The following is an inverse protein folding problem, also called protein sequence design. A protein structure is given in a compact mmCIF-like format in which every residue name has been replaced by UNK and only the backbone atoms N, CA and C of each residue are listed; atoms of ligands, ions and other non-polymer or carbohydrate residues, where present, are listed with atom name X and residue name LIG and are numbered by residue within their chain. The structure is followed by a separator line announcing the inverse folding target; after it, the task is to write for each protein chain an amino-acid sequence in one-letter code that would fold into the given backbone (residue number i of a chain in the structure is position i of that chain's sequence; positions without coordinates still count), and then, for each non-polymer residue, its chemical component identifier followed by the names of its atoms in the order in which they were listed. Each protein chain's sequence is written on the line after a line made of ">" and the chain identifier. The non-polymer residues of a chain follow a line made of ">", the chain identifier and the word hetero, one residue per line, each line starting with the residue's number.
data_IF_519439499199
#
_entry.id   IF_519439499199
#
_cell.length_a   1.000
_cell.length_b   1.000
_cell.length_c   1.000
_cell.angle_alpha   90.00
_cell.angle_beta   90.00
_cell.angle_gamma   90.00
#
_symmetry.space_group_name_H-M   'P 1'
#
loop_
_entity.id
_entity.type
_entity.pdbx_description
1 polymer ?
#
# COMPACT_ATOMS: atom_id res chain seq x y z
N UNK A 1 -8.40 9.82 -37.85
CA UNK A 1 -7.53 8.50 -37.51
C UNK A 1 -8.15 8.79 -36.07
N UNK A 2 -9.18 7.94 -35.23
CA UNK A 2 -9.27 8.09 -33.93
C UNK A 2 -8.84 6.80 -33.56
N UNK A 3 -7.98 6.83 -32.24
CA UNK A 3 -6.81 5.63 -31.69
C UNK A 3 -8.07 4.64 -31.42
N UNK A 4 -8.18 3.54 -31.88
CA UNK A 4 -8.02 1.96 -31.49
C UNK A 4 -8.37 1.77 -30.30
N UNK A 5 -6.58 2.36 -29.93
CA UNK A 5 -6.22 1.77 -28.93
C UNK A 5 -6.48 2.51 -27.53
N UNK A 6 -7.68 2.94 -27.53
CA UNK A 6 -8.29 4.21 -26.37
C UNK A 6 -9.32 3.10 -26.37
N UNK A 7 -10.44 2.75 -27.25
CA UNK A 7 -11.38 1.66 -27.14
C UNK A 7 -11.00 0.41 -26.46
N UNK A 8 -10.06 -0.33 -26.65
CA UNK A 8 -9.51 -1.77 -26.08
C UNK A 8 -9.15 -1.24 -24.28
N UNK A 9 -8.33 -0.56 -24.20
CA UNK A 9 -7.94 -0.20 -22.91
C UNK A 9 -9.08 0.34 -21.84
N UNK A 10 -10.27 1.00 -22.72
CA UNK A 10 -11.49 0.92 -21.50
C UNK A 10 -12.33 0.12 -21.60
N UNK A 11 -12.32 -1.38 -22.48
CA UNK A 11 -13.03 -2.71 -21.90
C UNK A 11 -12.15 -3.73 -20.51
N UNK A 12 -10.98 -2.83 -20.50
CA UNK A 12 -10.21 -3.24 -19.21
C UNK A 12 -10.62 -2.81 -17.91
N UNK A 13 -10.96 -1.90 -17.55
CA UNK A 13 -10.92 -0.99 -16.78
C UNK A 13 -12.13 -1.53 -15.96
N UNK A 14 -11.85 -2.34 -14.74
CA UNK A 14 -12.25 -3.06 -13.54
C UNK A 14 -13.23 -1.92 -12.52
N UNK A 15 -14.48 -1.58 -12.71
CA UNK A 15 -14.61 -0.37 -12.12
C UNK A 15 -14.88 -0.49 -10.55
N UNK A 16 -15.16 -1.58 -9.87
CA UNK A 16 -14.56 -2.23 -8.98
C UNK A 16 -13.75 -1.99 -8.35
N UNK A 17 -12.66 -2.39 -9.06
CA UNK A 17 -10.83 -1.67 -8.53
C UNK A 17 -10.55 -0.74 -8.77
N UNK A 18 -11.49 0.35 -9.58
CA UNK A 18 -10.84 1.62 -9.39
C UNK A 18 -11.18 2.33 -8.26
N UNK A 19 -12.51 1.79 -7.70
CA UNK A 19 -13.42 2.47 -6.32
C UNK A 19 -12.55 1.58 -5.68
N UNK A 20 -12.01 0.91 -5.26
CA UNK A 20 -11.39 -0.09 -4.20
C UNK A 20 -12.87 -0.70 -3.29
N UNK A 21 -13.96 -1.59 -4.04
CA UNK A 21 -15.09 -1.60 -3.48
C UNK A 21 -15.61 -3.18 -4.29
N UNK A 22 -15.79 -4.17 -3.49
CA UNK A 22 -16.32 -5.27 -3.36
C UNK A 22 -17.62 -5.17 -4.76
N UNK A 23 -17.76 -6.39 -5.23
CA UNK A 23 -18.73 -6.69 -6.16
C UNK A 23 -19.97 -6.49 -5.27
N UNK A 24 -20.11 -7.13 -4.31
CA UNK A 24 -20.84 -7.29 -3.13
C UNK A 24 -21.77 -6.26 -2.46
N UNK A 25 -20.77 -5.09 -2.43
CA UNK A 25 -20.44 -4.05 -2.05
C UNK A 25 -22.22 -2.94 -2.09
N UNK A 26 -22.53 -2.53 -1.27
CA UNK A 26 -24.05 -1.68 -1.32
C UNK A 26 -23.29 -0.22 -2.07
N UNK A 27 -24.85 0.24 -2.60
CA UNK A 27 -24.57 1.31 -3.40
C UNK A 27 -24.37 2.13 -2.34
N UNK A 28 -24.42 2.41 -1.17
CA UNK A 28 -24.48 3.75 0.19
C UNK A 28 -22.85 3.50 0.28
N UNK A 29 -21.99 2.32 0.64
CA UNK A 29 -20.25 1.82 0.63
C UNK A 29 -19.95 2.64 -1.08
N UNK A 30 -20.70 2.22 -2.17
CA UNK A 30 -19.36 2.55 -3.08
C UNK A 30 -19.88 4.33 -3.28
N UNK A 31 -21.28 4.97 -2.56
CA UNK A 31 -21.15 6.15 -2.93
C UNK A 31 -20.34 7.03 -1.62
N UNK A 32 -20.12 6.17 -0.65
CA UNK A 32 -19.07 6.80 0.45
C UNK A 32 -17.94 6.52 0.36
N UNK A 33 -17.37 5.88 -0.31
CA UNK A 33 -15.91 5.52 -0.81
C UNK A 33 -16.09 6.23 -2.23
N UNK A 34 -16.24 6.58 -3.30
CA UNK A 34 -16.27 7.76 -4.10
C UNK A 34 -16.18 9.37 -3.56
N UNK A 35 -16.81 9.52 -2.97
CA UNK A 35 -16.80 10.84 -2.37
C UNK A 35 -15.31 10.77 -1.53
N UNK A 36 -14.94 9.92 -0.49
CA UNK A 36 -13.45 9.75 0.06
C UNK A 36 -12.84 9.94 -1.25
N UNK A 37 -12.58 8.78 -2.26
CA UNK A 37 -11.43 9.12 -3.35
C UNK A 37 -11.52 10.15 -4.25
N UNK A 38 -12.61 10.73 -4.39
CA UNK A 38 -12.88 12.18 -4.74
C UNK A 38 -12.15 13.56 -4.11
N UNK A 39 -12.32 13.44 -2.94
CA UNK A 39 -11.93 14.15 -2.09
C UNK A 39 -10.52 14.17 -1.79
N UNK A 40 -9.98 13.13 -1.36
CA UNK A 40 -8.03 12.70 -1.92
C UNK A 40 -7.92 13.30 -2.93
N UNK A 41 -8.21 12.89 -4.01
CA UNK A 41 -7.54 13.16 -5.37
C UNK A 41 -7.95 14.51 -5.92
N UNK A 42 -8.40 15.58 -5.24
CA UNK A 42 -8.88 17.14 -5.70
C UNK A 42 -7.03 17.45 -6.10
N UNK A 43 -8.09 18.18 -7.11
CA UNK A 43 -6.42 19.02 -8.11
C UNK A 43 -5.83 20.47 -6.75
N UNK A 44 -6.78 20.60 -5.83
CA UNK A 44 -6.47 21.45 -4.97
C UNK A 44 -4.95 21.09 -3.58
N UNK A 45 -5.84 20.14 -3.50
CA UNK A 45 -5.06 18.83 -2.45
C UNK A 45 -3.53 18.25 -2.99
N UNK A 46 -3.82 18.24 -4.32
CA UNK A 46 -2.48 17.65 -4.98
C UNK A 46 -1.99 18.54 -6.19
N UNK A 47 -1.90 19.44 -5.86
CA UNK A 47 -1.20 21.32 -6.58
C UNK A 47 0.15 20.73 -6.82
N UNK A 48 1.07 20.09 -6.94
CA UNK A 48 2.30 18.74 -7.58
C UNK A 48 1.77 18.22 -8.11
N UNK A 49 0.81 17.25 -8.60
CA UNK A 49 0.28 16.60 -9.12
C UNK A 49 -0.87 16.35 -10.19
N UNK A 50 -1.22 17.68 -10.67
CA UNK A 50 -2.41 18.25 -10.80
C UNK A 50 -3.25 17.63 -12.08
N UNK A 51 -2.33 17.14 -13.24
CA UNK A 51 -2.65 15.95 -14.32
C UNK A 51 -2.76 14.49 -13.91
N UNK A 52 -2.49 13.75 -12.71
CA UNK A 52 -2.78 12.97 -11.96
C UNK A 52 -3.91 13.12 -11.56
N UNK A 53 -4.22 13.94 -10.75
CA UNK A 53 -5.45 14.15 -9.68
C UNK A 53 -6.45 14.20 -10.84
N UNK A 54 -6.37 15.06 -11.40
CA UNK A 54 -7.33 15.21 -13.00
C UNK A 54 -8.19 14.43 -13.43
N UNK A 55 -6.83 13.33 -13.89
CA UNK A 55 -6.93 11.75 -14.60
C UNK A 55 -7.98 10.57 -13.68
N UNK A 56 -7.51 10.85 -12.24
CA UNK A 56 -7.77 9.78 -11.74
C UNK A 56 -9.42 10.24 -11.04
N UNK A 57 -9.93 11.82 -10.69
CA UNK A 57 -11.12 12.26 -11.03
C UNK A 57 -11.59 11.67 -11.94
N UNK A 58 -11.16 11.80 -13.11
CA UNK A 58 -12.06 11.44 -14.25
C UNK A 58 -12.56 9.93 -14.27
N UNK A 59 -11.63 9.12 -13.58
CA UNK A 59 -11.83 7.60 -13.47
C UNK A 59 -13.13 6.98 -12.69
N UNK A 60 -13.06 7.92 -11.24
CA UNK A 60 -13.66 7.98 -9.94
C UNK A 60 -15.22 7.86 -10.62
N UNK A 61 -14.84 9.27 -11.47
CA UNK A 61 -16.64 10.08 -12.15
C UNK A 61 -17.17 8.61 -12.47
N UNK A 62 -16.44 8.03 -13.61
CA UNK A 62 -16.68 7.44 -14.60
C UNK A 62 -17.38 5.82 -14.04
N UNK A 63 -16.19 5.64 -13.36
CA UNK A 63 -16.83 4.52 -12.14
C UNK A 63 -17.80 4.57 -11.33
N UNK A 64 -18.06 5.24 -10.98
CA UNK A 64 -19.47 5.89 -10.36
C UNK A 64 -20.58 6.18 -11.05
N UNK A 65 -20.50 6.72 -12.12
CA UNK A 65 -22.11 6.61 -13.06
C UNK A 65 -22.31 5.31 -13.48
N UNK A 66 -21.46 4.31 -13.18
CA UNK A 66 -21.68 3.04 -13.77
C UNK A 66 -22.21 2.13 -12.82
N UNK A 67 -21.51 2.12 -11.27
CA UNK A 67 -21.61 1.41 -10.16
C UNK A 67 -22.71 2.02 -9.47
N UNK A 68 -22.46 3.32 -9.40
CA UNK A 68 -23.88 4.21 -8.48
C UNK A 68 -24.79 4.07 -8.72
N UNK A 69 -25.15 3.52 -10.61
CA UNK A 69 -26.45 3.44 -11.06
C UNK A 69 -27.01 1.92 -10.61
N UNK A 70 -27.87 1.27 -10.40
CA UNK A 70 -28.70 0.11 -10.15
C UNK A 70 -28.42 -0.91 -11.79
N UNK A 71 -28.96 -0.09 -12.54
CA UNK A 71 -29.45 -0.55 -13.75
C UNK A 71 -27.92 -0.79 -14.99
N UNK A 72 -27.24 0.75 -14.87
CA UNK A 72 -25.64 0.54 -15.34
C UNK A 72 -24.77 -0.37 -14.74
N UNK A 73 -24.88 -0.34 -13.62
CA UNK A 73 -24.17 -1.62 -12.90
C UNK A 73 -24.46 -3.22 -13.46
N UNK A 74 -25.72 -3.54 -13.43
CA UNK A 74 -26.08 -4.37 -13.65
C UNK A 74 -26.08 -4.57 -15.14
N UNK A 75 -26.23 -4.18 -15.72
CA UNK A 75 -25.47 -4.00 -17.53
C UNK A 75 -23.55 -4.11 -17.47
N UNK A 76 -22.93 -3.25 -16.43
CA UNK A 76 -21.77 -3.59 -16.50
C UNK A 76 -21.39 -5.18 -15.77
N UNK A 77 -22.25 -5.86 -15.18
CA UNK A 77 -22.29 -6.74 -14.13
C UNK A 77 -22.07 -7.99 -15.57
N UNK A 78 -23.49 -7.94 -16.33
CA UNK A 78 -23.42 -8.66 -17.45
C UNK A 78 -22.71 -8.99 -18.25
N UNK A 79 -21.49 -7.47 -18.72
CA UNK A 79 -20.69 -7.58 -19.64
C UNK A 79 -19.40 -7.77 -19.20
N UNK A 80 -19.34 -7.84 -17.55
CA UNK A 80 -17.88 -8.15 -17.19
C UNK A 80 -18.06 -9.81 -16.52
N UNK A 81 -19.15 -10.38 -16.53
CA UNK A 81 -19.28 -12.01 -16.42
C UNK A 81 -19.05 -12.38 -18.15
N UNK A 82 -19.58 -12.10 -19.01
CA UNK A 82 -19.77 -12.24 -20.13
C UNK A 82 -17.89 -12.32 -20.92
N UNK A 83 -17.20 -11.14 -20.69
CA UNK A 83 -15.76 -11.19 -21.03
C UNK A 83 -15.14 -12.18 -19.91
N UNK A 84 -15.57 -12.39 -19.24
CA UNK A 84 -14.28 -13.48 -17.91
C UNK A 84 -14.69 -14.52 -18.82
N UNK A 85 -16.58 -14.93 -19.20
CA UNK A 85 -16.60 -16.36 -19.67
C UNK A 85 -15.75 -16.70 -21.24
N UNK A 86 -15.50 -15.77 -21.97
CA UNK A 86 -15.20 -15.29 -23.10
C UNK A 86 -13.69 -15.98 -22.86
N UNK A 87 -12.98 -15.00 -22.16
CA UNK A 87 -11.18 -15.38 -21.04
C UNK A 87 -11.34 -16.79 -20.60
N UNK A 88 -12.80 -17.29 -20.26
CA UNK A 88 -12.29 -18.78 -19.91
C UNK A 88 -11.98 -18.80 -18.19
N UNK A 89 -11.66 -17.18 -17.92
CA UNK A 89 -11.30 -17.02 -16.52
C UNK A 89 -12.25 -16.45 -15.72
N UNK A 90 -12.99 -17.94 -14.52
CA UNK A 90 -13.32 -17.58 -13.48
C UNK A 90 -13.31 -16.36 -12.43
N UNK A 91 -12.26 -15.96 -12.81
CA UNK A 91 -11.45 -15.56 -11.60
C UNK A 91 -10.43 -14.29 -12.00
N UNK A 92 -9.73 -13.21 -11.55
CA UNK A 92 -9.14 -12.52 -12.07
C UNK A 92 -7.53 -13.40 -12.37
N UNK A 93 -7.25 -12.76 -12.92
CA UNK A 93 -5.50 -13.88 -13.43
C UNK A 93 -4.56 -14.02 -12.18
N UNK A 94 -4.58 -13.50 -11.62
CA UNK A 94 -3.66 -13.49 -10.23
C UNK A 94 -3.89 -14.74 -9.22
N UNK A 95 -5.48 -14.63 -9.47
CA UNK A 95 -5.69 -15.78 -8.72
C UNK A 95 -4.91 -17.59 -9.36
N UNK A 96 -5.16 -17.77 -10.59
CA UNK A 96 -5.15 -18.43 -11.83
C UNK A 96 -3.93 -18.71 -11.83
N UNK A 97 -2.70 -17.62 -12.56
CA UNK A 97 -1.52 -18.07 -12.68
C UNK A 97 -0.80 -17.86 -11.49
N UNK A 98 0.49 -18.93 -11.66
CA UNK A 98 1.89 -18.53 -10.48
C UNK A 98 2.67 -17.70 -11.43
N UNK A 99 2.52 -17.15 -11.94
CA UNK A 99 3.85 -16.40 -12.28
C UNK A 99 4.30 -15.55 -11.18
N UNK A 100 5.68 -14.82 -11.23
CA UNK A 100 5.87 -13.54 -9.90
C UNK A 100 5.11 -12.90 -9.90
N UNK A 101 4.67 -11.91 -10.80
CA UNK A 101 3.98 -10.59 -11.21
C UNK A 101 2.65 -11.08 -10.85
N UNK A 102 1.76 -12.04 -10.95
CA UNK A 102 0.64 -12.63 -10.03
C UNK A 102 0.76 -12.88 -8.60
N UNK A 103 1.42 -13.47 -7.78
CA UNK A 103 1.57 -13.52 -7.03
C UNK A 103 1.69 -12.17 -6.42
N UNK A 104 2.57 -11.42 -6.69
CA UNK A 104 2.35 -9.76 -6.27
C UNK A 104 1.03 -9.04 -6.06
N UNK A 105 0.68 -9.19 -7.05
CA UNK A 105 -1.03 -8.37 -7.50
C UNK A 105 -1.84 -9.53 -6.59
N UNK A 106 -1.66 -11.08 -6.08
CA UNK A 106 -2.45 -11.22 -5.18
C UNK A 106 -2.11 -11.37 -3.81
N UNK A 107 -0.46 -10.78 -3.32
CA UNK A 107 -0.29 -10.43 -1.81
C UNK A 107 -1.38 -9.06 -1.98
N UNK A 108 -0.92 -7.78 -3.20
CA UNK A 108 -1.45 -6.98 -2.89
C UNK A 108 -3.75 -6.36 -2.88
N UNK A 109 -3.80 -7.54 -3.19
CA UNK A 109 -5.51 -8.35 -3.23
C UNK A 109 -5.56 -8.59 -1.60
N UNK A 110 -4.78 -9.28 -1.26
CA UNK A 110 -5.42 -10.18 0.08
C UNK A 110 -4.63 -8.86 1.03
N UNK A 111 -3.81 -7.79 1.31
CA UNK A 111 -3.71 -6.93 1.74
C UNK A 111 -4.81 -6.13 2.35
N UNK A 112 -5.37 -5.18 0.49
CA UNK A 112 -6.31 -4.51 0.82
C UNK A 112 -7.86 -4.91 1.11
N UNK A 113 -7.87 -6.23 1.08
CA UNK A 113 -9.37 -7.19 1.62
C UNK A 113 -9.50 -7.87 3.10
N UNK A 114 -8.05 -7.24 3.92
CA UNK A 114 -8.40 -7.61 5.12
C UNK A 114 -8.25 -9.24 5.13
N UNK A 115 -7.33 -9.14 4.49
CA UNK A 115 -6.88 -11.04 4.47
C UNK A 115 -4.88 -11.18 4.42
N UNK A 116 -4.83 -10.12 5.21
CA UNK A 116 -3.37 -10.08 5.68
C UNK A 116 -2.51 -10.77 5.68
N UNK A 117 -2.96 -11.95 6.81
CA UNK A 117 -1.95 -13.33 6.89
C UNK A 117 -1.54 -14.04 5.63
N UNK A 118 -2.85 -13.96 4.87
CA UNK A 118 -2.55 -14.93 3.69
C UNK A 118 -1.65 -14.68 2.65
N UNK A 119 -1.93 -12.61 2.31
CA UNK A 119 -1.17 -12.25 2.15
C UNK A 119 0.89 -11.91 2.46
N UNK A 120 0.61 -12.27 3.46
CA UNK A 120 2.17 -12.10 4.42
C UNK A 120 2.39 -13.77 4.29
N UNK A 121 1.64 -15.24 4.08
CA UNK A 121 2.18 -15.90 3.75
C UNK A 121 2.94 -16.71 2.83
N UNK A 122 1.89 -15.73 1.49
CA UNK A 122 2.36 -15.92 0.25
C UNK A 122 3.94 -15.13 -0.01
N UNK A 123 3.96 -14.05 0.42
CA UNK A 123 5.19 -13.03 0.95
C UNK A 123 6.22 -13.55 1.27
N UNK A 124 6.03 -14.01 2.19
CA UNK A 124 7.32 -14.72 2.88
C UNK A 124 7.50 -16.13 1.62
N UNK A 125 7.03 -16.82 1.16
CA UNK A 125 7.10 -17.66 0.13
C UNK A 125 8.17 -16.71 -1.09
N UNK A 126 7.41 -15.84 -1.54
CA UNK A 126 8.25 -15.12 -2.43
C UNK A 126 9.78 -14.55 -2.25
N UNK A 127 9.71 -14.31 -0.91
CA UNK A 127 10.63 -13.53 -0.35
C UNK A 127 11.81 -14.31 -0.06
N UNK A 128 12.15 -15.81 0.01
CA UNK A 128 12.30 -16.85 0.21
C UNK A 128 13.38 -17.00 -1.42
N UNK A 129 12.17 -17.08 -2.03
CA UNK A 129 12.88 -17.48 -3.56
C UNK A 129 13.21 -16.21 -4.82
N UNK A 130 12.95 -15.04 -4.16
CA UNK A 130 13.32 -14.07 -5.21
C UNK A 130 13.85 -12.53 -4.42
N UNK A 131 13.53 -13.18 -3.44
CA UNK A 131 14.46 -12.02 -2.04
C UNK A 131 13.37 -11.02 -1.42
N UNK A 132 14.23 -10.60 -0.42
CA UNK A 132 13.27 -9.20 -0.19
C UNK A 132 12.90 -8.16 -0.92
N UNK A 133 13.04 -7.70 -2.18
CA UNK A 133 13.18 -7.09 -3.04
C UNK A 133 11.50 -7.06 -3.76
N UNK A 134 11.01 -8.25 -3.78
CA UNK A 134 10.49 -9.03 -4.40
C UNK A 134 9.11 -8.00 -4.94
N UNK A 135 8.54 -7.40 -4.13
CA UNK A 135 7.23 -6.75 -3.90
C UNK A 135 7.65 -5.26 -5.50
N UNK A 136 8.69 -4.69 -4.95
CA UNK A 136 9.20 -3.67 -5.48
C UNK A 136 9.20 -3.96 -7.08
N UNK A 137 9.67 -5.41 -7.18
CA UNK A 137 10.51 -5.90 -9.03
C UNK A 137 9.05 -5.72 -9.97
N UNK A 138 7.45 -6.08 -8.54
CA UNK A 138 6.31 -6.62 -10.00
C UNK A 138 5.19 -5.55 -9.64
N UNK A 139 5.09 -4.56 -8.69
CA UNK A 139 4.30 -3.81 -8.34
C UNK A 139 4.84 -1.88 -8.95
N UNK A 140 3.72 -1.79 -9.14
CA UNK A 140 3.90 -0.25 -9.36
C UNK A 140 4.36 0.35 -8.01
N UNK A 141 4.84 2.24 -8.19
CA UNK A 141 5.14 2.22 -7.04
C UNK A 141 4.16 2.20 -6.11
N UNK A 142 3.13 3.28 -6.26
CA UNK A 142 2.00 3.30 -5.73
C UNK A 142 1.43 1.83 -4.69
N UNK A 143 1.59 1.01 -5.53
CA UNK A 143 1.41 -0.32 -5.00
C UNK A 143 1.91 -1.01 -4.20
N UNK A 144 3.23 -1.16 -4.44
CA UNK A 144 4.40 -1.00 -3.57
C UNK A 144 4.43 -0.50 -2.11
N UNK A 145 4.05 0.90 -2.00
CA UNK A 145 4.36 1.72 -1.30
C UNK A 145 3.04 1.31 0.08
N UNK A 146 1.65 1.13 -0.72
CA UNK A 146 0.86 0.62 -0.04
C UNK A 146 0.47 -0.50 0.54
N UNK A 147 1.47 -1.83 0.14
CA UNK A 147 1.41 -3.19 0.40
C UNK A 147 2.86 -2.68 1.60
N UNK A 148 3.51 -2.21 1.76
CA UNK A 148 4.62 -2.06 3.02
C UNK A 148 4.16 -1.32 4.08
N UNK A 149 2.83 -0.59 3.31
CA UNK A 149 2.34 0.21 5.19
C UNK A 149 1.23 -1.10 5.33
N UNK A 150 0.95 -1.14 4.49
CA UNK A 150 -0.26 -2.52 5.14
C UNK A 150 0.18 -3.85 6.05
N UNK A 151 1.60 -4.32 5.63
CA UNK A 151 2.32 -5.31 5.86
C UNK A 151 2.76 -5.13 7.55
N UNK A 152 2.87 -3.82 7.64
CA UNK A 152 3.74 -3.40 8.78
C UNK A 152 2.87 -3.36 9.58
N UNK A 153 1.42 -2.58 9.55
CA UNK A 153 0.51 -2.76 10.48
C UNK A 153 0.01 -4.29 10.58
N UNK A 154 0.47 -4.99 9.99
CA UNK A 154 0.16 -6.76 10.26
C UNK A 154 0.95 -6.89 11.36
N UNK A 155 2.41 -6.72 10.93
CA UNK A 155 3.25 -7.25 11.69
C UNK A 155 3.22 -6.35 13.09
N UNK A 156 2.97 -5.15 13.35
CA UNK A 156 2.95 -4.57 14.33
C UNK A 156 1.26 -5.13 15.57
N UNK A 157 0.63 -5.68 14.85
CA UNK A 157 -0.60 -6.50 15.07
C UNK A 157 -0.23 -7.57 15.68
N UNK A 158 1.06 -8.66 14.90
CA UNK A 158 1.01 -9.83 15.31
C UNK A 158 2.61 -9.80 16.17
N UNK A 159 3.84 -8.62 16.62
CA UNK A 159 4.53 -7.93 17.78
C UNK A 159 5.79 -8.39 16.92
N UNK A 160 5.30 -8.81 15.70
CA UNK A 160 6.90 -8.90 14.53
C UNK A 160 7.20 -7.40 14.38
N UNK A 161 7.99 -6.51 15.83
CA UNK A 161 7.98 -5.22 15.56
C UNK A 161 9.50 -5.17 14.66
N UNK A 162 10.15 -6.10 14.34
CA UNK A 162 11.50 -6.08 13.68
C UNK A 162 11.11 -5.87 12.22
N UNK A 163 10.01 -7.00 11.33
CA UNK A 163 9.78 -7.05 10.38
C UNK A 163 8.61 -5.91 9.70
N UNK A 164 8.00 -5.13 10.48
CA UNK A 164 7.16 -4.22 10.94
C UNK A 164 7.99 -2.76 10.27
N UNK A 165 9.22 -2.99 11.35
CA UNK A 165 10.24 -1.39 10.76
C UNK A 165 10.95 -1.67 10.21
N UNK A 166 11.49 -2.83 9.43
CA UNK A 166 11.58 -3.14 8.10
C UNK A 166 11.15 -2.30 6.99
N UNK A 167 9.73 -2.92 6.63
CA UNK A 167 8.71 -2.32 6.14
C UNK A 167 8.53 -0.52 5.76
N UNK A 168 8.50 -0.23 6.93
CA UNK A 168 8.55 0.96 7.03
C UNK A 168 9.52 1.80 6.91
N UNK A 169 10.65 1.40 7.09
CA UNK A 169 11.96 1.28 6.16
C UNK A 169 12.12 2.19 4.88
N UNK A 170 11.64 0.86 4.38
CA UNK A 170 11.78 0.75 2.96
C UNK A 170 11.09 1.86 2.46
N UNK A 171 9.82 2.11 3.25
CA UNK A 171 8.49 3.05 2.67
C UNK A 171 9.25 4.27 2.56
N UNK A 172 10.01 5.29 4.04
CA UNK A 172 10.18 6.05 4.54
C UNK A 172 11.09 6.34 3.13
N UNK A 173 12.59 5.50 2.79
CA UNK A 173 13.88 6.10 2.17
C UNK A 173 12.55 6.02 0.54
N UNK A 174 11.89 5.74 0.55
CA UNK A 174 10.97 5.85 -1.10
C UNK A 174 9.90 7.40 -0.82
N UNK A 175 10.06 8.01 0.63
CA UNK A 175 8.82 8.60 0.09
C UNK A 175 9.58 10.25 0.90
N UNK A 176 10.70 10.43 1.53
CA UNK A 176 11.84 11.50 2.19
C UNK A 176 12.34 11.98 1.37
N UNK A 177 12.60 11.98 0.30
CA UNK A 177 12.41 12.85 -0.86
C UNK A 177 11.69 13.34 -1.75
N UNK A 178 10.44 12.58 -1.50
CA UNK A 178 9.17 13.24 -1.84
C UNK A 178 8.94 14.40 -2.21
N UNK A 179 8.34 15.08 -3.02
CA UNK A 179 7.99 16.56 -3.27
C UNK A 179 6.21 16.56 -2.60
N UNK A 180 5.66 15.28 -2.80
CA UNK A 180 4.26 14.74 -2.61
C UNK A 180 4.13 13.48 -1.84
N UNK A 181 4.55 13.38 -0.58
CA UNK A 181 4.55 12.09 0.23
C UNK A 181 2.79 11.91 -0.09
N UNK A 182 2.65 10.70 0.59
CA UNK A 182 1.22 9.94 0.79
C UNK A 182 1.03 10.86 1.94
N UNK A 183 -0.46 10.62 1.84
CA UNK A 183 -1.32 11.27 2.74
C UNK A 183 -1.23 10.35 4.61
N UNK A 184 -0.96 9.25 4.05
CA UNK A 184 -0.73 8.81 5.49
C UNK A 184 0.88 8.44 5.98
N UNK A 185 1.87 9.43 5.05
CA UNK A 185 3.15 9.80 5.81
C UNK A 185 3.76 9.95 7.39
N UNK A 186 2.81 10.89 7.34
CA UNK A 186 2.54 11.25 9.39
C UNK A 186 2.64 9.82 9.77
N UNK A 187 1.95 9.18 9.78
CA UNK A 187 1.59 8.38 10.17
C UNK A 187 2.75 7.31 10.24
N UNK A 188 3.71 6.65 9.19
CA UNK A 188 4.70 5.86 8.76
C UNK A 188 5.54 6.54 9.78
N UNK A 189 6.01 7.76 9.62
CA UNK A 189 6.82 8.56 10.98
C UNK A 189 6.51 8.00 12.54
N UNK A 190 5.29 8.24 12.33
CA UNK A 190 4.68 8.12 14.55
C UNK A 190 5.34 6.67 14.34
N UNK A 191 4.69 5.25 13.64
CA UNK A 191 5.06 3.83 13.86
C UNK A 191 6.54 3.68 13.62
N UNK A 192 7.29 4.11 12.88
CA UNK A 192 8.65 4.47 12.90
C UNK A 192 9.54 4.70 14.35
N UNK A 193 8.91 6.05 15.07
CA UNK A 193 9.57 6.52 15.96
C UNK A 193 8.96 5.68 17.24
N UNK A 194 7.52 5.13 17.31
CA UNK A 194 7.31 4.16 18.63
C UNK A 194 8.48 2.62 18.25
N UNK A 195 8.08 2.11 17.15
CA UNK A 195 9.03 1.16 16.94
C UNK A 195 10.88 1.46 17.51
N UNK A 196 11.24 2.44 16.72
CA UNK A 196 12.70 2.01 16.75
C UNK A 196 12.86 2.67 18.63
N UNK A 197 11.99 3.72 18.93
CA UNK A 197 12.40 4.09 20.88
C UNK A 197 11.81 3.11 21.43
N UNK A 198 10.94 2.41 20.99
CA UNK A 198 10.06 1.69 22.56
C UNK A 198 9.77 -0.11 22.58
N UNK A 199 9.71 -0.29 21.03
CA UNK A 199 9.49 -1.81 20.88
C UNK A 199 10.60 -2.49 20.47
N UNK A 200 12.00 -1.96 20.03
CA UNK A 200 12.82 -2.64 19.24
C UNK A 200 13.95 -2.44 20.31
N UNK A 201 14.23 -1.47 21.30
CA UNK A 201 15.01 -1.57 22.53
C UNK A 201 14.82 -3.03 23.16
N UNK A 202 15.62 -3.45 23.82
CA UNK A 202 15.86 -4.44 24.34
C UNK A 202 15.32 -5.82 23.89
N UNK A 203 14.93 -5.55 22.33
CA UNK A 203 15.10 -7.01 21.35
C UNK A 203 15.88 -7.06 20.32
N UNK A 204 16.96 -6.31 20.16
CA UNK A 204 17.95 -6.10 19.25
C UNK A 204 19.54 -6.15 19.66
N UNK A 205 20.14 -6.82 19.14
CA UNK A 205 21.95 -6.48 19.22
C UNK A 205 21.75 -5.08 19.48
N UNK A 206 22.97 -4.62 20.37
CA UNK A 206 23.33 -2.99 20.41
C UNK A 206 23.65 -2.48 19.24
N UNK A 207 24.81 -3.01 18.36
CA UNK A 207 25.01 -2.62 17.02
C UNK A 207 24.10 -2.26 16.05
N UNK A 208 23.23 -3.36 16.01
CA UNK A 208 21.78 -2.69 15.10
C UNK A 208 20.92 -2.00 15.64
N UNK A 209 20.48 -1.92 16.49
CA UNK A 209 19.92 -0.82 17.32
C UNK A 209 20.35 0.77 17.21
N UNK A 210 21.72 0.88 17.48
CA UNK A 210 22.53 1.91 16.96
C UNK A 210 21.93 2.71 15.72
N UNK A 211 22.05 1.69 14.65
CA UNK A 211 21.84 1.77 13.26
C UNK A 211 20.20 2.65 13.35
N UNK A 212 19.50 1.80 13.54
CA UNK A 212 17.95 2.28 13.84
C UNK A 212 17.61 3.41 14.63
N UNK A 213 18.28 4.26 15.67
CA UNK A 213 18.18 5.08 16.80
C UNK A 213 19.26 6.11 15.80
N UNK A 214 20.33 6.12 14.94
CA UNK A 214 21.15 7.61 14.68
C UNK A 214 19.85 7.70 13.31
N UNK A 215 19.11 6.54 12.56
CA UNK A 215 18.45 7.09 11.37
C UNK A 215 16.95 7.99 11.88
N UNK A 216 16.82 7.23 13.27
CA UNK A 216 15.31 8.19 13.75
C UNK A 216 15.86 9.68 13.91
N UNK A 217 16.83 10.05 14.14
CA UNK A 217 17.20 11.43 14.52
C UNK A 217 16.60 12.52 13.12
N UNK A 218 16.07 11.53 11.97
CA UNK A 218 15.74 12.09 10.35
C UNK A 218 14.27 12.37 11.18
N UNK A 219 13.82 12.01 12.04
CA UNK A 219 12.42 11.80 11.76
C UNK A 219 11.55 12.76 12.43
N UNK A 220 12.45 13.85 13.05
CA UNK A 220 11.89 15.30 13.55
C UNK A 220 11.41 15.04 14.97
N UNK A 221 11.93 14.51 15.76
CA UNK A 221 12.07 13.77 17.01
C UNK A 221 11.11 15.43 17.86
N UNK A 222 10.63 15.36 18.83
CA UNK A 222 10.05 16.00 19.97
C UNK A 222 11.06 15.79 21.13
N UNK A 223 11.37 17.22 22.04
CA UNK A 223 12.41 17.29 23.03
C UNK A 223 12.51 15.63 23.77
N UNK A 224 11.41 15.28 24.35
CA UNK A 224 11.43 14.23 25.00
C UNK A 224 11.62 12.48 24.25
N UNK A 225 11.32 12.59 23.27
CA UNK A 225 11.64 11.40 22.21
C UNK A 225 12.83 11.58 21.95
N UNK A 226 13.84 12.86 21.80
CA UNK A 226 15.30 13.08 21.29
C UNK A 226 15.90 12.56 22.39
N UNK A 227 15.20 12.82 23.68
CA UNK A 227 15.91 12.65 25.03
C UNK A 227 16.30 10.91 25.34
N UNK A 228 15.26 10.45 24.84
CA UNK A 228 14.90 8.58 25.12
C UNK A 228 16.06 8.67 24.41
N UNK A 229 15.95 9.01 22.54
CA UNK A 229 16.55 8.31 21.79
C UNK A 229 18.77 8.46 22.25
N UNK A 230 18.92 9.88 22.80
CA UNK A 230 20.35 9.99 23.23
C UNK A 230 20.04 8.97 24.23
N UNK A 231 19.76 8.89 25.56
CA UNK A 231 19.55 7.61 26.36
C UNK A 231 20.20 6.04 25.83
N UNK A 232 19.21 5.59 25.01
CA UNK A 232 19.27 4.49 24.42
C UNK A 232 20.33 4.34 23.67
N UNK A 233 20.84 5.48 22.55
CA UNK A 233 22.14 5.25 22.16
C UNK A 233 23.88 5.29 23.29
N UNK A 234 23.18 5.93 24.55
CA UNK A 234 24.82 5.64 24.99
C UNK A 234 24.94 4.28 25.77
N UNK A 235 23.55 4.14 26.39
CA UNK A 235 23.26 2.54 26.57
C UNK A 235 23.69 1.42 25.47
N UNK A 236 23.25 1.35 24.70
CA UNK A 236 24.18 0.48 23.61
C UNK A 236 25.33 0.73 23.51
N UNK A 237 26.05 1.83 23.16
CA UNK A 237 27.47 2.14 23.03
C UNK A 237 28.37 1.55 24.46
N UNK A 238 27.57 1.34 25.45
CA UNK A 238 28.24 0.64 27.00
C UNK A 238 27.96 -0.47 26.88
N UNK A 239 27.35 -1.10 26.15
CA UNK A 239 26.84 -3.05 25.75
C UNK A 239 27.47 -3.15 24.92
N UNK A 240 28.15 -2.61 23.65
CA UNK A 240 28.92 -2.79 22.40
C UNK A 240 30.53 -2.52 22.92
N UNK A 241 30.60 -2.40 23.97
CA UNK A 241 32.54 -1.71 24.71
C UNK A 241 32.82 -0.94 23.72
N UNK A 242 32.28 0.46 23.14
CA UNK A 242 32.94 1.03 22.89
C UNK A 242 32.30 2.45 23.55
#
# INVERSE_FOLDING_TARGET
>A
MYDTNRKEFRQELDYYTILGVSETSTRDEIRSTYRRLVLDAHPDKNPQRREWAEHRIRLLIEAYEILGNDENRRVFDIHRKAALKVRGEKEPFYFTRKTPRARALLILFYMTNKQEEQGAEILAEMEEEFGSGYLKEYLCREDYLDSLFLLAEHYITKKNYLGAAERLRAFYHHECRSQCPRHYYDQVIGHLRNLYLRKLPGTLAPLLLTSYLSEAAEFNLKQPDEILRLHLLADAALESGN
#
